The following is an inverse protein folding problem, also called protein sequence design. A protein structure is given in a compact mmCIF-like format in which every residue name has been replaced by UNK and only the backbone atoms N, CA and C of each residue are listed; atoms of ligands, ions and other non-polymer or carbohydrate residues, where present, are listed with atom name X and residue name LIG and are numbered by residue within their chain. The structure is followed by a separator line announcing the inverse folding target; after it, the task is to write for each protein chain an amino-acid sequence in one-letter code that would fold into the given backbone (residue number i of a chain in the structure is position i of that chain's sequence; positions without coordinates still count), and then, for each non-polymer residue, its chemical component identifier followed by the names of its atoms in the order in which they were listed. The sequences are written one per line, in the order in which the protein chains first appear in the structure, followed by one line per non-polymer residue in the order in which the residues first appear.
data_IF_611377187086
#
_entry.id   IF_611377187086
#
_cell.length_a   1.000
_cell.length_b   1.000
_cell.length_c   1.000
_cell.angle_alpha   90.00
_cell.angle_beta   90.00
_cell.angle_gamma   90.00
#
_symmetry.space_group_name_H-M   'P 1'
#
loop_
_entity.id
_entity.type
_entity.pdbx_description
1 polymer ?
#
# COMPACT_ATOMS: atom_id res chain seq x y z
N UNK A 1 -13.39 52.38 38.42
CA UNK A 1 -14.04 52.94 37.67
C UNK A 1 -13.51 52.25 35.82
N UNK A 2 -14.86 51.57 35.72
CA UNK A 2 -15.50 52.11 34.79
C UNK A 2 -15.58 51.96 33.41
N UNK A 3 -15.78 51.05 32.49
CA UNK A 3 -17.18 51.07 31.48
C UNK A 3 -16.58 51.81 30.37
N UNK A 4 -16.30 50.77 28.95
CA UNK A 4 -17.44 50.70 28.53
C UNK A 4 -17.41 49.39 27.46
N UNK A 5 -18.56 48.57 27.14
CA UNK A 5 -19.04 47.46 26.16
C UNK A 5 -18.99 48.38 24.61
N UNK A 6 -18.88 47.26 24.01
CA UNK A 6 -19.85 47.78 22.57
C UNK A 6 -19.26 46.85 21.65
N UNK A 7 -20.71 45.79 21.71
CA UNK A 7 -20.76 44.87 20.37
C UNK A 7 -21.06 45.89 19.01
N UNK A 8 -20.54 44.82 17.85
CA UNK A 8 -20.64 45.07 16.39
C UNK A 8 -21.51 43.63 16.26
N UNK A 9 -22.19 43.33 16.03
CA UNK A 9 -22.98 42.49 14.93
C UNK A 9 -22.37 42.60 13.45
N UNK A 10 -21.48 41.61 12.43
CA UNK A 10 -21.87 42.15 11.02
C UNK A 10 -22.52 40.60 10.67
N UNK A 11 -23.56 40.80 9.33
CA UNK A 11 -24.80 40.34 8.89
C UNK A 11 -23.50 39.17 7.75
N UNK A 12 -24.66 38.18 8.05
CA UNK A 12 -24.45 37.23 6.18
C UNK A 12 -25.22 37.65 5.32
N UNK A 13 -24.12 37.69 4.55
CA UNK A 13 -24.99 37.80 2.95
C UNK A 13 -24.15 36.80 1.72
N UNK A 14 -25.50 35.64 1.44
CA UNK A 14 -25.20 34.96 0.86
C UNK A 14 -25.07 34.70 -0.63
N UNK A 15 -24.52 34.33 -1.94
CA UNK A 15 -24.29 35.35 -2.96
C UNK A 15 -25.77 34.54 -3.88
N UNK A 16 -25.81 35.14 -4.78
CA UNK A 16 -27.60 34.35 -5.75
C UNK A 16 -27.26 33.45 -6.47
N UNK A 17 -27.99 32.64 -6.61
CA UNK A 17 -28.12 31.52 -7.79
C UNK A 17 -28.86 32.28 -9.13
N UNK A 18 -27.60 31.86 -10.16
CA UNK A 18 -27.70 32.43 -11.31
C UNK A 18 -28.35 31.10 -12.10
N UNK A 19 -29.60 31.01 -13.26
CA UNK A 19 -30.15 30.23 -13.88
C UNK A 19 -29.21 29.52 -14.95
N UNK A 20 -29.86 28.42 -14.97
CA UNK A 20 -29.45 27.48 -16.07
C UNK A 20 -30.05 27.70 -17.25
N UNK A 21 -30.39 27.43 -18.76
CA UNK A 21 -31.13 27.56 -19.46
C UNK A 21 -31.46 25.86 -19.82
N UNK A 22 -32.47 25.60 -19.94
CA UNK A 22 -33.08 24.25 -20.58
C UNK A 22 -32.59 24.38 -22.11
N UNK A 23 -32.10 22.50 -22.12
CA UNK A 23 -32.33 22.16 -23.46
C UNK A 23 -32.82 21.35 -23.30
N UNK A 24 -33.79 20.80 -24.62
CA UNK A 24 -34.49 19.97 -24.73
C UNK A 24 -34.29 18.35 -24.99
N UNK A 25 -34.89 17.42 -24.71
CA UNK A 25 -34.36 16.02 -24.66
C UNK A 25 -34.81 15.94 -26.28
N UNK A 26 -33.97 14.69 -26.83
CA UNK A 26 -34.09 14.23 -28.18
C UNK A 26 -33.65 12.57 -27.68
N UNK A 27 -34.62 11.89 -27.51
CA UNK A 27 -34.56 10.34 -27.52
C UNK A 27 -33.23 9.50 -28.00
N UNK A 28 -32.69 8.59 -27.36
CA UNK A 28 -32.04 7.39 -27.99
C UNK A 28 -31.86 6.79 -27.49
N UNK A 29 -32.67 5.05 -27.48
CA UNK A 29 -32.29 4.00 -26.67
C UNK A 29 -31.20 3.37 -26.29
N UNK A 30 -30.62 3.45 -25.80
CA UNK A 30 -28.69 2.51 -25.64
C UNK A 30 -28.15 3.06 -24.00
N UNK A 31 -29.46 3.18 -22.88
CA UNK A 31 -28.76 3.08 -21.50
C UNK A 31 -29.25 1.69 -20.69
N UNK A 32 -29.70 0.61 -21.18
CA UNK A 32 -30.53 -0.38 -20.70
C UNK A 32 -29.63 -1.93 -20.51
N UNK A 33 -28.36 -1.82 -21.32
CA UNK A 33 -26.81 -2.81 -21.37
C UNK A 33 -25.91 -2.44 -20.22
N UNK A 34 -25.60 -0.95 -20.46
CA UNK A 34 -24.84 -0.47 -19.31
C UNK A 34 -24.87 -0.36 -18.10
N UNK A 35 -26.03 -0.12 -17.60
CA UNK A 35 -26.54 -0.20 -16.32
C UNK A 35 -26.49 -1.32 -15.63
N UNK A 36 -27.15 -2.74 -16.77
CA UNK A 36 -27.39 -4.03 -16.45
C UNK A 36 -25.83 -4.80 -16.09
N UNK A 37 -24.74 -4.07 -16.61
CA UNK A 37 -23.49 -4.64 -16.95
C UNK A 37 -22.65 -4.46 -15.26
N UNK A 38 -22.98 -3.02 -14.85
CA UNK A 38 -22.19 -2.29 -13.51
C UNK A 38 -23.20 -2.86 -12.70
N UNK A 39 -24.29 -3.58 -12.43
CA UNK A 39 -24.72 -4.06 -11.66
C UNK A 39 -24.53 -5.56 -10.96
N UNK A 40 -24.25 -6.24 -12.15
CA UNK A 40 -23.45 -7.41 -11.80
C UNK A 40 -22.25 -7.56 -11.63
N UNK A 41 -20.94 -6.83 -11.50
CA UNK A 41 -19.65 -6.52 -11.46
C UNK A 41 -19.92 -5.79 -9.93
N UNK A 42 -20.58 -5.16 -9.11
CA UNK A 42 -20.74 -4.59 -7.98
C UNK A 42 -20.92 -5.18 -6.94
N UNK A 43 -22.08 -6.80 -7.63
CA UNK A 43 -22.33 -7.50 -6.34
C UNK A 43 -21.52 -8.33 -5.20
N UNK A 44 -20.31 -9.28 -6.35
CA UNK A 44 -19.80 -9.71 -5.52
C UNK A 44 -18.27 -8.40 -5.02
N UNK A 45 -18.22 -7.56 -5.24
CA UNK A 45 -17.39 -6.70 -4.34
C UNK A 45 -18.12 -5.90 -2.99
N UNK A 46 -19.25 -5.69 -2.96
CA UNK A 46 -20.47 -5.44 -1.81
C UNK A 46 -20.93 -6.76 -0.74
N UNK A 47 -20.66 -8.05 -1.69
CA UNK A 47 -20.83 -9.23 -0.36
C UNK A 47 -18.86 -9.41 0.02
N UNK A 48 -18.40 -8.90 -0.22
CA UNK A 48 -17.44 -8.89 0.31
C UNK A 48 -16.64 -7.93 1.37
N UNK A 49 -17.12 -7.03 1.40
CA UNK A 49 -16.89 -5.84 1.71
C UNK A 49 -18.16 -6.10 3.19
N UNK A 50 -19.11 -6.46 2.98
CA UNK A 50 -20.69 -7.16 3.38
C UNK A 50 -19.67 -8.49 5.14
N UNK A 51 -19.22 -8.87 4.15
CA UNK A 51 -18.30 -10.67 5.23
C UNK A 51 -17.01 -9.89 5.84
N UNK A 52 -16.33 -8.90 5.22
CA UNK A 52 -15.17 -7.99 6.05
C UNK A 52 -15.78 -7.34 7.24
N UNK A 53 -17.06 -6.83 7.20
CA UNK A 53 -17.78 -5.78 8.14
C UNK A 53 -17.73 -7.10 8.96
N UNK A 54 -19.20 -7.65 9.16
CA UNK A 54 -18.89 -8.96 9.52
C UNK A 54 -18.35 -9.34 10.86
N UNK A 55 -16.99 -9.80 10.06
CA UNK A 55 -15.48 -10.32 10.54
C UNK A 55 -15.03 -9.41 11.75
N UNK A 56 -15.13 -7.94 11.18
CA UNK A 56 -14.40 -6.80 12.26
C UNK A 56 -15.39 -6.49 13.20
N UNK A 57 -16.81 -6.36 12.95
CA UNK A 57 -17.66 -5.61 13.89
C UNK A 57 -18.43 -6.95 14.51
N UNK A 58 -18.43 -7.81 14.56
CA UNK A 58 -19.70 -8.79 15.22
C UNK A 58 -18.63 -9.55 16.39
N UNK A 59 -19.14 -10.10 16.95
CA UNK A 59 -17.90 -11.13 18.09
C UNK A 59 -17.68 -12.57 17.71
N UNK A 60 -18.70 -13.38 16.97
CA UNK A 60 -18.46 -14.09 16.45
C UNK A 60 -17.58 -14.12 15.30
N UNK A 61 -17.71 -12.75 14.33
CA UNK A 61 -16.33 -12.44 13.38
C UNK A 61 -15.60 -12.14 13.67
N UNK A 62 -14.93 -11.38 15.31
CA UNK A 62 -13.71 -11.14 15.49
C UNK A 62 -13.26 -12.58 15.91
N UNK A 63 -14.01 -13.33 16.69
CA UNK A 63 -13.54 -14.80 16.68
C UNK A 63 -12.75 -15.73 15.73
N UNK A 64 -13.83 -15.92 14.96
CA UNK A 64 -13.26 -16.36 13.20
C UNK A 64 -11.93 -15.44 12.83
N UNK A 65 -12.08 -14.48 12.73
CA UNK A 65 -10.80 -13.39 12.01
C UNK A 65 -9.73 -13.40 13.19
N UNK A 66 -9.77 -14.20 14.60
CA UNK A 66 -8.51 -14.41 15.49
C UNK A 66 -8.28 -16.07 14.85
N UNK A 67 -9.04 -16.64 14.75
CA UNK A 67 -8.64 -18.48 14.25
C UNK A 67 -7.81 -17.92 12.64
N UNK A 68 -8.64 -17.03 11.96
CA UNK A 68 -7.74 -16.94 10.82
C UNK A 68 -6.89 -15.96 10.58
N UNK A 69 -6.50 -15.37 11.16
CA UNK A 69 -5.71 -14.61 11.64
C UNK A 69 -3.98 -15.28 12.34
N UNK A 70 -4.52 -16.12 12.76
CA UNK A 70 -3.90 -17.29 13.27
C UNK A 70 -2.49 -17.44 12.47
N UNK A 71 -0.37 -17.88 13.05
CA UNK A 71 0.22 -18.34 12.04
C UNK A 71 -0.01 -19.42 11.75
N UNK A 72 -0.50 -20.68 12.56
CA UNK A 72 -0.82 -22.39 12.02
C UNK A 72 -1.92 -22.49 10.63
N UNK A 73 -2.93 -21.64 11.01
CA UNK A 73 -3.52 -21.70 9.89
C UNK A 73 -3.20 -21.02 8.63
N UNK A 74 -2.41 -19.77 8.64
CA UNK A 74 -1.74 -18.93 7.46
C UNK A 74 -0.77 -20.05 6.47
N UNK A 75 0.05 -20.98 8.21
CA UNK A 75 1.16 -21.82 7.26
C UNK A 75 0.40 -23.29 6.42
N UNK A 76 -1.17 -23.93 6.87
CA UNK A 76 -1.65 -24.33 6.45
C UNK A 76 -2.08 -23.94 4.46
N UNK A 77 -2.76 -23.09 4.69
CA UNK A 77 -3.20 -21.82 3.76
C UNK A 77 -1.86 -22.20 2.41
N UNK A 78 -0.69 -21.48 3.10
CA UNK A 78 0.62 -21.08 2.34
C UNK A 78 1.20 -22.67 1.95
N UNK A 79 1.05 -23.47 2.51
CA UNK A 79 1.26 -25.13 2.11
C UNK A 79 0.61 -25.76 0.97
N UNK A 80 -0.69 -25.13 1.26
CA UNK A 80 -1.89 -25.54 -0.25
C UNK A 80 -1.53 -24.53 -1.40
N UNK A 81 -1.76 -23.43 -1.35
CA UNK A 81 -1.20 -22.47 -1.99
C UNK A 81 0.21 -22.67 -2.80
N UNK A 82 1.32 -23.35 -2.08
CA UNK A 82 2.55 -24.32 -2.81
C UNK A 82 2.51 -25.31 -3.79
N UNK A 83 1.51 -25.96 -3.17
CA UNK A 83 1.08 -27.52 -3.60
C UNK A 83 0.24 -27.32 -5.29
N UNK A 84 0.18 -28.16 -5.85
CA UNK A 84 0.06 -28.72 -7.64
C UNK A 84 -1.70 -28.41 -7.51
N UNK A 85 -2.41 -29.07 -6.24
CA UNK A 85 -3.86 -28.93 -5.89
C UNK A 85 -4.60 -27.50 -6.32
N UNK A 86 -3.71 -26.53 -5.78
CA UNK A 86 -3.68 -24.91 -6.13
C UNK A 86 -4.08 -24.34 -7.45
N UNK A 87 -3.56 -25.65 -8.20
CA UNK A 87 -3.50 -24.83 -9.95
C UNK A 87 -4.75 -24.43 -10.48
N UNK A 88 -5.82 -25.16 -10.13
CA UNK A 88 -7.35 -24.63 -10.85
C UNK A 88 -7.68 -23.33 -10.20
N UNK A 89 -7.12 -22.51 -8.64
CA UNK A 89 -7.46 -21.47 -8.65
C UNK A 89 -7.13 -20.68 -9.47
N UNK A 90 -5.81 -20.62 -10.40
CA UNK A 90 -4.99 -19.62 -11.63
C UNK A 90 -5.92 -19.10 -12.59
N UNK A 91 -6.72 -20.12 -13.02
CA UNK A 91 -7.20 -19.57 -14.00
C UNK A 91 -8.49 -17.98 -13.60
N UNK A 92 -9.23 -18.51 -12.45
CA UNK A 92 -10.19 -17.89 -11.67
C UNK A 92 -9.95 -16.52 -11.19
N UNK A 93 -8.54 -16.56 -10.72
CA UNK A 93 -7.94 -15.35 -9.94
C UNK A 93 -7.00 -14.98 -11.28
N UNK A 94 -6.64 -15.28 -12.23
CA UNK A 94 -5.75 -14.52 -13.18
C UNK A 94 -7.24 -13.77 -14.49
N UNK A 95 -8.21 -14.35 -14.52
CA UNK A 95 -9.86 -13.92 -15.43
C UNK A 95 -10.18 -12.96 -14.03
N UNK A 96 -10.28 -13.37 -13.26
CA UNK A 96 -11.48 -12.32 -12.30
C UNK A 96 -10.03 -10.93 -11.95
N UNK A 97 -8.70 -10.66 -11.76
CA UNK A 97 -8.23 -9.92 -11.42
C UNK A 97 -7.50 -8.97 -12.89
N UNK A 98 -8.08 -9.57 -14.50
CA UNK A 98 -8.11 -8.78 -15.09
C UNK A 98 -6.21 -8.67 -15.58
N UNK A 99 -5.16 -9.92 -14.84
CA UNK A 99 -3.86 -10.33 -15.06
C UNK A 99 -3.76 -10.33 -16.36
N UNK A 100 -2.97 -9.38 -17.54
CA UNK A 100 -2.36 -9.55 -18.61
C UNK A 100 -1.14 -10.72 -18.02
N UNK A 101 -1.24 -12.14 -18.34
CA UNK A 101 0.05 -12.79 -18.17
C UNK A 101 0.73 -12.38 -19.69
N UNK A 102 0.54 -11.65 -20.55
CA UNK A 102 2.01 -11.94 -21.55
C UNK A 102 2.81 -10.52 -20.59
N UNK A 103 2.62 -10.17 -19.70
CA UNK A 103 3.45 -8.82 -19.09
C UNK A 103 4.79 -10.13 -18.32
N UNK A 104 4.96 -11.33 -18.62
CA UNK A 104 5.67 -12.27 -17.36
C UNK A 104 6.36 -12.96 -18.47
N UNK A 105 7.27 -13.36 -17.58
CA UNK A 105 8.08 -14.18 -18.35
C UNK A 105 7.60 -15.71 -18.53
N UNK A 106 6.40 -16.38 -17.61
CA UNK A 106 6.37 -17.42 -17.92
C UNK A 106 4.84 -17.74 -17.63
N UNK A 107 4.25 -18.33 -18.73
CA UNK A 107 2.87 -18.64 -19.22
C UNK A 107 2.27 -19.59 -18.52
N UNK A 108 2.69 -20.62 -17.46
CA UNK A 108 2.67 -21.59 -17.10
C UNK A 108 3.31 -21.86 -15.66
N UNK A 109 2.10 -21.73 -14.25
CA UNK A 109 2.69 -22.20 -13.02
C UNK A 109 2.05 -23.59 -12.30
N UNK A 110 3.33 -23.85 -11.78
CA UNK A 110 2.93 -25.26 -11.24
C UNK A 110 1.98 -24.90 -9.78
N UNK A 111 1.89 -23.91 -9.03
CA UNK A 111 1.13 -23.80 -7.96
C UNK A 111 0.45 -22.31 -8.05
N UNK A 112 -0.33 -22.05 -7.16
CA UNK A 112 -0.88 -20.93 -6.99
C UNK A 112 0.18 -19.38 -6.74
N UNK A 113 0.91 -20.17 -5.67
CA UNK A 113 1.86 -19.10 -5.40
C UNK A 113 2.54 -19.12 -6.35
N UNK A 114 3.42 -19.70 -7.33
CA UNK A 114 4.23 -19.60 -8.56
C UNK A 114 3.82 -18.89 -9.17
N UNK A 115 2.64 -18.68 -9.53
CA UNK A 115 1.42 -17.76 -10.47
C UNK A 115 1.38 -16.49 -9.69
N UNK A 116 1.82 -16.26 -8.30
CA UNK A 116 1.03 -15.18 -7.61
C UNK A 116 2.38 -14.19 -7.22
N UNK A 117 3.74 -15.05 -7.35
CA UNK A 117 5.02 -14.26 -7.73
C UNK A 117 5.65 -14.81 -8.53
N UNK A 118 4.20 -14.54 -9.66
CA UNK A 118 5.36 -14.37 -11.29
C UNK A 118 6.35 -13.39 -11.30
N UNK A 119 7.53 -13.82 -12.70
CA UNK A 119 8.20 -12.74 -12.54
C UNK A 119 8.16 -12.03 -13.87
N UNK A 120 8.26 -10.40 -13.87
CA UNK A 120 7.45 -9.50 -14.96
C UNK A 120 8.78 -9.73 -15.77
N UNK A 121 8.45 -9.07 -16.89
CA UNK A 121 9.52 -9.01 -17.85
C UNK A 121 10.02 -7.39 -17.63
N UNK A 122 11.60 -7.39 -17.91
CA UNK A 122 12.23 -6.35 -17.26
C UNK A 122 12.07 -4.81 -18.37
N UNK A 123 11.61 -5.28 -19.66
CA UNK A 123 11.12 -4.31 -20.54
C UNK A 123 9.72 -3.56 -19.82
N UNK A 124 9.09 -4.37 -18.76
CA UNK A 124 7.85 -3.62 -19.11
C UNK A 124 7.56 -2.85 -17.45
N UNK A 125 8.73 -2.94 -16.58
CA UNK A 125 9.47 -2.04 -15.56
C UNK A 125 10.68 -1.84 -15.56
N UNK A 126 10.95 -0.58 -16.53
CA UNK A 126 11.79 0.29 -16.70
C UNK A 126 12.62 0.62 -15.18
N UNK A 127 13.84 0.38 -15.38
CA UNK A 127 14.14 1.28 -14.00
C UNK A 127 14.66 2.20 -15.00
N UNK A 128 14.60 3.89 -14.41
CA UNK A 128 15.40 5.43 -15.05
C UNK A 128 16.72 4.65 -14.89
N UNK A 129 17.63 5.45 -15.63
CA UNK A 129 18.98 5.85 -14.90
C UNK A 129 19.39 6.52 -14.29
N UNK A 130 18.32 8.21 -14.44
CA UNK A 130 18.95 9.07 -13.67
C UNK A 130 19.11 8.58 -12.05
N UNK A 131 20.18 8.88 -11.72
CA UNK A 131 20.97 8.51 -10.17
C UNK A 131 20.31 9.12 -9.05
N UNK A 132 19.75 10.15 -9.40
CA UNK A 132 19.26 10.82 -8.08
C UNK A 132 17.62 10.88 -8.21
N UNK A 133 16.76 9.84 -9.20
CA UNK A 133 15.67 9.36 -9.17
C UNK A 133 15.35 8.61 -8.22
N UNK A 134 14.10 8.84 -7.01
CA UNK A 134 13.24 7.69 -6.20
C UNK A 134 12.69 7.16 -7.15
N UNK A 135 12.78 5.88 -7.03
CA UNK A 135 11.83 5.12 -8.19
C UNK A 135 11.10 4.51 -6.99
N UNK A 136 9.70 4.04 -7.36
CA UNK A 136 8.77 3.15 -6.59
C UNK A 136 9.46 1.64 -6.70
N UNK A 137 8.99 1.19 -5.34
CA UNK A 137 10.25 -0.19 -5.18
C UNK A 137 9.00 -1.44 -5.37
N UNK A 138 8.09 -0.99 -5.86
CA UNK A 138 7.00 -1.74 -6.29
C UNK A 138 5.69 -1.48 -6.96
N UNK A 139 4.69 -2.60 -7.56
CA UNK A 139 3.47 -2.04 -7.82
C UNK A 139 2.40 -1.83 -6.90
N UNK A 140 1.82 -1.03 -6.94
CA UNK A 140 0.97 -0.75 -5.78
C UNK A 140 -0.20 0.63 -5.69
N UNK A 141 -0.48 0.82 -4.89
CA UNK A 141 -1.06 2.24 -4.57
C UNK A 141 -0.73 2.75 -3.54
N UNK A 142 0.33 4.25 -3.86
CA UNK A 142 0.87 5.10 -2.97
C UNK A 142 -0.19 6.08 -1.99
N UNK A 143 0.48 6.22 -0.65
CA UNK A 143 -0.17 7.50 0.57
C UNK A 143 1.18 8.22 0.40
N UNK A 144 1.51 9.36 0.41
CA UNK A 144 2.57 9.86 1.14
C UNK A 144 1.89 10.62 2.38
N UNK A 145 2.77 10.69 3.33
CA UNK A 145 2.85 10.86 4.63
C UNK A 145 4.16 11.76 5.32
N UNK A 146 3.55 13.29 5.56
CA UNK A 146 5.08 13.72 6.55
C UNK A 146 5.11 13.29 8.25
N UNK A 147 5.93 12.87 8.21
CA UNK A 147 5.98 12.68 10.10
C UNK A 147 6.71 13.88 10.66
N UNK A 148 6.10 13.98 11.40
CA UNK A 148 5.51 14.88 13.05
C UNK A 148 7.15 14.92 13.09
N UNK A 149 7.56 16.14 14.37
CA UNK A 149 8.46 16.33 15.20
C UNK A 149 8.47 14.93 16.18
N UNK A 150 7.59 15.19 16.52
CA UNK A 150 7.03 13.68 17.95
C UNK A 150 7.31 12.63 17.25
N UNK A 151 7.46 11.98 15.89
CA UNK A 151 7.72 10.99 14.92
C UNK A 151 6.45 10.38 14.93
N UNK A 152 5.01 10.70 14.63
CA UNK A 152 4.14 10.37 14.60
C UNK A 152 3.22 10.70 13.06
N UNK A 153 2.62 9.74 12.28
CA UNK A 153 2.24 10.51 11.37
C UNK A 153 0.57 9.97 11.44
N UNK A 154 -0.16 10.58 10.80
CA UNK A 154 -1.38 10.16 10.74
C UNK A 154 -2.00 9.27 9.59
N UNK A 155 -2.11 8.51 9.51
CA UNK A 155 -2.44 7.37 8.60
C UNK A 155 -4.12 6.90 8.23
N UNK A 156 -4.77 7.66 7.52
CA UNK A 156 -6.38 7.85 7.68
C UNK A 156 -6.71 8.00 9.01
N UNK A 157 -7.54 6.92 9.77
CA UNK A 157 -8.10 7.50 11.64
C UNK A 157 -7.31 6.74 12.25
N UNK A 158 -6.33 6.30 12.28
CA UNK A 158 -4.96 5.90 13.25
C UNK A 158 -3.49 6.64 12.98
N UNK A 159 -3.28 7.02 14.49
CA UNK A 159 -1.72 7.51 14.43
C UNK A 159 -0.88 6.88 14.52
N UNK A 160 -0.16 7.02 14.05
CA UNK A 160 1.41 5.48 14.03
C UNK A 160 2.64 6.51 13.95
N UNK A 161 3.36 5.92 15.23
CA UNK A 161 4.71 6.32 16.03
C UNK A 161 5.62 5.72 14.95
N UNK A 162 6.36 6.32 14.36
CA UNK A 162 7.67 5.67 13.59
C UNK A 162 8.49 5.05 14.44
N UNK A 163 8.53 5.03 15.59
CA UNK A 163 9.31 3.74 16.97
C UNK A 163 8.39 2.62 16.78
N UNK A 164 7.24 2.61 16.86
CA UNK A 164 6.31 1.48 17.07
C UNK A 164 6.57 0.81 15.70
N UNK A 165 6.45 1.35 14.31
CA UNK A 165 6.90 0.74 13.32
C UNK A 165 8.05 0.15 12.86
N UNK A 166 9.12 0.60 13.89
CA UNK A 166 10.35 -0.35 13.78
C UNK A 166 10.85 -0.80 15.26
N UNK A 167 9.60 -1.37 16.24
CA UNK A 167 9.26 -2.46 17.31
C UNK A 167 10.57 -1.39 18.67
N UNK A 168 10.65 -0.39 18.54
CA UNK A 168 11.54 0.74 19.67
C UNK A 168 12.96 0.73 19.10
N UNK A 169 13.35 0.32 17.48
CA UNK A 169 15.20 0.63 17.45
C UNK A 169 15.13 1.87 17.54
N UNK A 170 16.14 2.70 18.08
CA UNK A 170 16.87 4.39 17.88
C UNK A 170 16.78 4.80 16.48
N UNK A 171 17.16 3.90 15.48
CA UNK A 171 17.22 4.15 14.13
C UNK A 171 15.88 5.50 13.51
N UNK A 172 14.85 5.23 14.45
CA UNK A 172 13.56 5.81 14.54
C UNK A 172 13.58 7.19 14.71
N UNK A 173 14.45 7.70 15.13
CA UNK A 173 14.63 9.46 15.41
C UNK A 173 15.01 9.89 14.71
N UNK A 174 16.07 9.28 13.51
CA UNK A 174 16.67 9.49 11.62
C UNK A 174 15.52 9.68 11.28
N UNK A 175 14.17 9.79 11.61
CA UNK A 175 13.20 10.17 10.41
C UNK A 175 12.19 11.33 11.03
N UNK A 176 12.91 11.93 11.55
CA UNK A 176 11.86 13.05 12.54
C UNK A 176 11.39 14.57 11.32
N UNK A 177 10.69 14.88 11.30
CA UNK A 177 10.10 15.75 9.71
C UNK A 177 10.44 15.28 8.42
N UNK A 178 10.68 13.89 8.57
CA UNK A 178 11.02 12.82 7.56
C UNK A 178 9.05 12.78 6.92
N UNK A 179 9.56 11.76 5.72
CA UNK A 179 8.71 11.25 4.83
C UNK A 179 8.15 9.70 5.16
N UNK A 180 6.93 9.30 5.03
CA UNK A 180 6.49 8.06 5.29
C UNK A 180 5.90 7.67 3.99
N UNK A 181 6.41 7.12 2.77
CA UNK A 181 5.95 6.73 2.01
C UNK A 181 5.10 4.80 1.72
N UNK A 182 3.68 5.11 1.70
CA UNK A 182 2.99 3.63 2.21
C UNK A 182 2.60 3.00 0.75
N UNK A 183 2.70 2.24 0.45
CA UNK A 183 2.54 1.65 -1.07
C UNK A 183 1.76 0.08 -0.54
N UNK A 184 0.19 0.43 -1.28
CA UNK A 184 -0.70 -0.85 -0.92
C UNK A 184 -0.34 -1.99 -2.02
N UNK A 185 -0.30 -2.96 -1.87
CA UNK A 185 -0.45 -3.87 -3.01
C UNK A 185 -1.63 -4.75 -2.58
N UNK A 186 -2.23 -4.03 -3.94
CA UNK A 186 -3.72 -4.97 -4.06
C UNK A 186 -3.32 -6.43 -4.97
N UNK A 187 -4.23 -7.41 -4.87
CA UNK A 187 -3.99 -8.90 -5.15
C UNK A 187 -3.81 -9.00 -6.66
N UNK A 188 -4.01 -7.83 -7.69
CA UNK A 188 -3.97 -8.19 -8.95
C UNK A 188 -2.31 -8.10 -8.83
N UNK A 189 -1.26 -7.18 -8.35
CA UNK A 189 -0.38 -6.25 -8.53
C UNK A 189 0.49 -7.46 -8.94
N UNK A 190 1.54 -6.55 -9.10
CA UNK A 190 3.24 -7.63 -9.39
C UNK A 190 3.45 -7.61 -7.71
N UNK A 191 3.88 -8.58 -7.30
CA UNK A 191 4.32 -9.01 -5.75
C UNK A 191 5.66 -9.17 -5.24
N UNK A 192 6.55 -8.95 -6.61
CA UNK A 192 8.04 -8.82 -5.60
C UNK A 192 7.93 -7.29 -5.70
N UNK A 193 9.05 -6.43 -5.55
CA UNK A 193 9.54 -5.81 -5.01
C UNK A 193 11.29 -5.49 -5.02
N UNK A 194 11.69 -4.07 -5.28
CA UNK A 194 13.17 -4.38 -5.51
C UNK A 194 13.85 -2.99 -4.87
N UNK A 195 15.08 -2.74 -4.99
CA UNK A 195 15.72 -1.85 -4.29
C UNK A 195 15.60 -0.43 -4.65
N UNK A 196 15.59 0.75 -3.91
CA UNK A 196 15.26 1.79 -4.54
C UNK A 196 16.51 2.69 -5.04
N UNK A 197 17.37 2.58 -4.53
CA UNK A 197 19.03 2.69 -4.77
C UNK A 197 20.03 2.09 -4.80
N UNK A 198 20.79 2.34 -5.22
CA UNK A 198 22.38 1.90 -4.69
C UNK A 198 22.71 2.33 -3.19
N UNK A 199 23.58 1.37 -2.93
CA UNK A 199 24.15 1.28 -1.79
C UNK A 199 24.63 -0.20 -0.70
N UNK A 200 24.32 -0.05 0.30
CA UNK A 200 24.49 -0.86 1.71
C UNK A 200 23.24 -1.40 2.59
N UNK A 201 22.96 -2.40 2.32
CA UNK A 201 21.62 -2.90 2.88
C UNK A 201 22.19 -3.52 4.08
N UNK A 202 21.42 -3.11 5.22
CA UNK A 202 21.69 -3.88 6.80
C UNK A 202 20.96 -5.07 6.65
N UNK A 203 21.15 -5.80 8.03
CA UNK A 203 20.21 -7.22 8.24
C UNK A 203 18.83 -6.89 8.29
N UNK A 204 18.34 -8.06 8.05
CA UNK A 204 16.54 -8.04 8.18
C UNK A 204 16.36 -7.92 9.75
N UNK A 205 15.30 -7.14 9.93
CA UNK A 205 14.82 -7.37 10.85
C UNK A 205 13.32 -7.65 11.12
N UNK A 206 13.26 -8.89 11.81
CA UNK A 206 11.40 -9.51 11.91
C UNK A 206 10.80 -9.21 12.90
N UNK A 207 10.07 -8.26 13.16
CA UNK A 207 8.82 -8.24 14.00
C UNK A 207 7.83 -9.10 14.00
N UNK A 208 7.57 -10.01 14.65
CA UNK A 208 6.55 -10.65 14.82
C UNK A 208 4.94 -10.15 15.11
N UNK A 209 3.71 -10.37 15.13
CA UNK A 209 2.91 -9.86 15.11
C UNK A 209 1.52 -11.12 14.49
N UNK A 210 0.60 -9.71 14.34
CA UNK A 210 -0.70 -10.64 13.62
C UNK A 210 -0.88 -10.59 11.69
N UNK A 211 -2.01 -11.35 11.46
CA UNK A 211 -2.37 -11.12 10.11
C UNK A 211 -3.78 -10.55 9.95
N UNK A 212 -3.66 -9.18 9.90
CA UNK A 212 -5.02 -8.31 9.50
C UNK A 212 -4.79 -8.13 8.10
N UNK A 213 -6.08 -8.22 7.23
CA UNK A 213 -5.92 -7.49 6.16
C UNK A 213 -5.70 -6.02 6.15
N UNK A 214 -5.01 -5.72 4.72
CA UNK A 214 -4.24 -4.02 4.95
C UNK A 214 -5.24 -3.43 4.18
N UNK A 215 -6.69 -3.80 3.75
CA UNK A 215 -7.85 -2.77 3.30
C UNK A 215 -8.07 -1.57 4.48
N UNK A 216 -8.81 -0.71 3.55
CA UNK A 216 -9.42 0.23 4.53
C UNK A 216 -10.12 0.17 5.01
N UNK A 217 -10.76 -0.70 5.62
CA UNK A 217 -11.50 -1.43 6.18
C UNK A 217 -10.94 -1.28 7.69
N UNK A 218 -9.66 -2.16 7.46
CA UNK A 218 -9.26 -2.67 8.46
C UNK A 218 -8.44 -1.46 9.15
N UNK A 219 -7.93 -1.29 8.11
CA UNK A 219 -7.43 0.47 8.26
C UNK A 219 -7.94 1.35 9.13
N UNK A 220 -8.98 1.37 9.60
CA UNK A 220 -10.13 2.58 10.27
C UNK A 220 -10.61 1.68 11.64
N UNK A 221 -9.72 0.56 11.72
CA UNK A 221 -10.44 0.13 13.04
C UNK A 221 -8.94 -0.79 13.92
N UNK A 222 -7.72 -0.89 13.83
CA UNK A 222 -7.33 -1.11 13.90
C UNK A 222 -5.53 -1.14 13.41
N UNK A 223 -4.46 -0.23 13.50
CA UNK A 223 -3.36 -0.03 13.78
C UNK A 223 -2.59 -0.80 13.05
N UNK A 224 -2.87 -1.66 11.69
CA UNK A 224 -2.37 -2.51 10.91
C UNK A 224 -0.97 -2.85 10.59
N UNK A 225 -0.35 -1.74 10.84
CA UNK A 225 1.08 -1.35 10.15
C UNK A 225 1.93 -1.97 11.63
N UNK A 226 1.66 -1.41 12.49
CA UNK A 226 2.54 -1.90 13.84
C UNK A 226 1.79 -2.91 14.59
N UNK A 227 0.44 -4.17 14.13
CA UNK A 227 0.16 -5.31 14.81
C UNK A 227 0.31 -6.14 13.53
N UNK A 228 0.55 -5.84 12.36
CA UNK A 228 0.70 -7.32 11.07
C UNK A 228 2.52 -7.63 11.54
N UNK A 229 2.22 -8.91 11.37
CA UNK A 229 4.03 -9.02 11.23
C UNK A 229 4.26 -8.42 10.20
N UNK A 230 6.31 -7.85 10.17
CA UNK A 230 6.50 -7.38 9.50
C UNK A 230 8.18 -7.62 9.29
N UNK A 231 8.92 -7.10 8.25
CA UNK A 231 10.56 -7.16 8.35
C UNK A 231 11.21 -5.78 8.04
N UNK A 232 11.82 -5.19 8.61
CA UNK A 232 12.41 -4.23 7.70
C UNK A 232 14.06 -4.34 7.70
N UNK A 233 14.39 -3.06 6.96
CA UNK A 233 15.65 -3.09 6.39
C UNK A 233 16.17 -1.50 6.42
N UNK A 234 17.16 -1.31 7.48
CA UNK A 234 18.01 -0.20 7.00
C UNK A 234 19.24 -0.14 6.16
N UNK A 235 19.14 0.51 5.01
CA UNK A 235 19.50 1.05 3.92
C UNK A 235 20.51 2.27 4.05
N UNK A 236 21.72 2.00 3.40
CA UNK A 236 22.45 3.59 3.40
C UNK A 236 22.84 3.37 1.80
N UNK A 237 21.70 4.53 1.37
CA UNK A 237 21.35 4.78 0.00
C UNK A 237 22.81 5.79 -0.54
N UNK A 238 23.06 5.57 -2.03
CA UNK A 238 24.00 6.38 -2.71
C UNK A 238 23.25 8.12 -2.58
N UNK A 239 22.10 8.34 -2.82
CA UNK A 239 21.35 9.50 -3.39
C UNK A 239 20.60 10.32 -2.05
N UNK A 240 19.83 9.33 -1.03
CA UNK A 240 18.63 9.59 -0.25
C UNK A 240 19.60 9.40 0.96
N UNK A 241 20.75 8.98 1.47
CA UNK A 241 21.31 8.56 3.05
C UNK A 241 20.30 6.82 3.35
N UNK A 242 20.30 7.12 4.43
CA UNK A 242 19.72 6.52 5.12
C UNK A 242 17.69 5.84 5.21
N UNK A 243 17.73 4.97 4.43
CA UNK A 243 16.01 4.96 4.27
C UNK A 243 15.69 3.28 4.72
N UNK A 244 14.63 3.58 5.80
CA UNK A 244 14.18 2.11 6.39
C UNK A 244 13.33 1.34 4.72
N UNK A 245 13.57 0.73 4.65
CA UNK A 245 11.91 -0.07 4.01
C UNK A 245 11.68 -1.16 5.00
N UNK A 246 10.45 -1.35 5.24
CA UNK A 246 9.77 -2.53 6.12
C UNK A 246 8.30 -3.16 4.76
N UNK A 247 8.84 -4.13 4.98
CA UNK A 247 7.21 -5.35 4.24
C UNK A 247 6.11 -5.38 5.41
N UNK A 248 5.55 -5.14 5.31
CA UNK A 248 3.94 -5.53 6.17
C UNK A 248 3.65 -6.99 5.24
N UNK A 249 3.23 -7.80 6.12
CA UNK A 249 2.30 -9.00 6.04
C UNK A 249 0.85 -8.43 6.45
N UNK A 250 0.23 -9.29 5.30
CA UNK A 250 -1.02 -9.25 5.38
C UNK A 250 -2.06 -10.76 5.83
N UNK A 251 -3.30 -10.70 5.66
CA UNK A 251 -4.32 -11.41 6.12
C UNK A 251 -4.26 -12.97 5.14
N UNK A 252 -3.41 -13.92 5.39
CA UNK A 252 -3.20 -14.87 4.35
C UNK A 252 -1.92 -14.86 3.61
N UNK A 253 -1.13 -13.45 3.89
CA UNK A 253 0.20 -13.65 3.58
C UNK A 253 1.00 -13.69 4.83
N UNK A 254 1.21 -14.64 5.37
CA UNK A 254 2.39 -15.16 6.31
C UNK A 254 4.06 -14.81 6.02
N UNK A 255 4.26 -14.85 4.83
CA UNK A 255 5.58 -15.04 4.88
C UNK A 255 5.91 -13.68 3.40
N UNK A 256 6.86 -13.11 3.90
CA UNK A 256 7.59 -12.24 3.48
C UNK A 256 8.76 -12.84 2.88
N UNK A 257 10.24 -12.79 1.94
CA UNK A 257 10.62 -13.39 1.48
C UNK A 257 11.77 -12.39 0.84
N UNK A 258 12.60 -11.62 1.57
CA UNK A 258 14.34 -11.03 1.31
C UNK A 258 15.34 -12.01 1.06
N UNK A 259 15.83 -11.50 0.21
CA UNK A 259 17.08 -12.47 -0.95
C UNK A 259 18.30 -12.93 0.19
N UNK A 260 18.54 -11.13 0.30
CA UNK A 260 19.91 -11.04 0.96
C UNK A 260 19.86 -10.91 2.77
N UNK A 261 20.71 -11.05 3.07
CA UNK A 261 21.13 -10.88 4.63
C UNK A 261 21.70 -9.18 4.64
N UNK A 262 22.83 -9.39 4.68
CA UNK A 262 23.87 -7.93 4.74
C UNK A 262 24.65 -7.84 3.29
N UNK A 263 24.43 -7.14 2.35
CA UNK A 263 24.76 -7.13 1.11
C UNK A 263 24.90 -5.54 0.40
N UNK A 264 25.74 -5.46 -0.75
CA UNK A 264 25.90 -4.18 -1.42
C UNK A 264 24.86 -4.30 -2.53
N UNK A 265 23.83 -3.16 -2.51
CA UNK A 265 22.73 -3.88 -3.54
C UNK A 265 22.76 -2.75 -4.60
N UNK A 266 21.88 -2.74 -5.68
CA UNK A 266 21.41 -2.37 -7.23
C UNK A 266 20.34 -1.74 -7.44
N UNK A 267 20.16 -0.59 -7.51
CA UNK A 267 18.35 0.09 -7.62
C UNK A 267 17.87 -0.93 -8.79
N UNK A 268 17.08 -1.10 -8.63
CA UNK A 268 15.74 -2.22 -9.48
C UNK A 268 16.42 -3.86 -9.61
N UNK A 269 17.42 -4.00 -8.82
CA UNK A 269 17.58 -4.95 -8.07
C UNK A 269 16.41 -5.74 -7.59
N UNK A 270 15.88 -6.82 -7.18
CA UNK A 270 14.66 -7.39 -6.71
C UNK A 270 15.68 -7.49 -5.33
N UNK A 271 15.01 -7.23 -4.34
CA UNK A 271 15.46 -7.42 -2.87
C UNK A 271 14.09 -8.46 -2.04
N UNK A 272 12.96 -8.66 -3.11
CA UNK A 272 12.15 -9.99 -2.45
C UNK A 272 10.88 -9.61 -2.85
N UNK A 273 10.17 -10.95 -2.46
CA UNK A 273 8.81 -10.76 -2.44
C UNK A 273 7.89 -11.61 -1.63
N UNK A 274 6.13 -11.32 -1.89
CA UNK A 274 4.87 -11.72 -0.59
C UNK A 274 4.78 -12.67 -1.46
N UNK A 275 4.54 -13.59 -0.84
CA UNK A 275 3.83 -14.95 -1.03
C UNK A 275 1.87 -14.21 -0.84
N UNK A 276 1.90 -15.37 -1.49
CA UNK A 276 -0.32 -15.08 -1.49
C UNK A 276 -0.78 -14.39 -0.08
N UNK A 277 -1.21 -13.30 -1.00
CA UNK A 277 -2.23 -12.65 -0.11
C UNK A 277 -2.16 -11.11 -0.25
N UNK A 278 -2.87 -9.95 0.10
CA UNK A 278 -2.27 -8.80 0.42
C UNK A 278 -1.22 -8.01 1.16
N UNK A 279 -0.43 -7.10 0.86
CA UNK A 279 0.85 -6.90 1.19
C UNK A 279 1.21 -5.43 1.26
N UNK A 280 2.19 -4.40 2.29
CA UNK A 280 2.26 -3.20 1.80
C UNK A 280 3.45 -3.09 2.29
N UNK A 281 4.10 -1.97 1.78
CA UNK A 281 5.72 -1.55 1.67
C UNK A 281 5.78 -0.15 2.14
N UNK A 282 6.48 -0.45 3.18
CA UNK A 282 6.50 1.41 3.88
C UNK A 282 8.05 2.06 3.55
N UNK A 283 8.18 2.70 2.69
CA UNK A 283 9.55 3.80 3.15
C UNK A 283 9.56 4.92 3.78
N UNK A 284 10.50 4.78 4.88
CA UNK A 284 10.73 5.64 5.72
C UNK A 284 12.17 6.44 5.11
N UNK A 285 11.62 8.04 4.74
CA UNK A 285 12.97 9.00 4.16
C UNK A 285 13.52 9.62 5.46
N UNK A 286 14.28 10.18 5.44
CA UNK A 286 14.81 11.36 6.36
C UNK A 286 14.48 12.74 6.15
N UNK A 287 14.19 13.95 6.87
CA UNK A 287 13.66 15.31 6.14
C UNK A 287 15.47 15.93 5.32
N UNK A 288 14.59 16.14 4.19
CA UNK A 288 15.32 16.88 2.98
C UNK A 288 15.76 15.58 2.22
N UNK A 289 15.76 14.39 2.39
CA UNK A 289 16.16 13.50 1.89
C UNK A 289 15.55 13.11 0.18
N UNK A 290 14.52 13.82 -0.17
CA UNK A 290 13.88 13.59 -1.62
C UNK A 290 12.87 14.91 -1.34
N UNK A 291 13.28 15.58 -2.59
CA UNK A 291 11.78 16.12 -3.06
C UNK A 291 10.85 15.61 -3.40
N UNK A 292 9.38 15.91 -3.23
CA UNK A 292 8.37 14.61 -3.62
C UNK A 292 7.67 15.65 -4.06
N UNK A 293 6.30 15.73 -5.10
CA UNK A 293 5.43 16.71 -5.02
C UNK A 293 4.60 16.59 -4.71
N UNK A 294 4.37 18.24 -4.52
CA UNK A 294 2.81 18.27 -3.30
C UNK A 294 1.52 17.53 -3.43
N UNK A 295 1.50 17.18 -4.98
CA UNK A 295 0.22 16.85 -5.17
C UNK A 295 0.31 15.31 -4.56
N UNK A 296 0.91 14.32 -4.09
CA UNK A 296 0.91 13.35 -3.49
C UNK A 296 0.43 13.02 -1.94
N UNK A 297 1.31 14.05 -1.57
CA UNK A 297 0.24 14.63 0.00
C UNK A 297 -0.90 15.21 0.03
N UNK A 298 -1.38 15.84 -0.89
CA UNK A 298 -2.83 16.56 -1.41
C UNK A 298 -3.97 15.03 -1.28
N UNK A 299 -3.64 14.58 -2.81
CA UNK A 299 -4.03 13.53 -2.76
C UNK A 299 -4.38 12.21 -1.30
N UNK A 300 -3.25 12.47 -0.91
CA UNK A 300 -3.24 11.19 0.55
C UNK A 300 -4.21 12.21 1.59
N UNK A 301 -4.34 13.27 1.21
CA UNK A 301 -5.00 14.37 2.73
C UNK A 301 -6.23 13.78 2.24
N UNK A 302 -6.60 13.76 0.81
CA UNK A 302 -7.82 13.67 0.44
C UNK A 302 -8.72 12.08 0.49
N UNK A 303 -7.81 11.37 0.97
CA UNK A 303 -7.95 10.13 1.29
C UNK A 303 -8.09 9.15 -0.36
N UNK A 304 -6.95 10.02 -1.28
CA UNK A 304 -7.15 8.89 -2.63
C UNK A 304 -5.20 8.63 -2.48
N UNK A 305 -5.51 7.43 -2.67
CA UNK A 305 -4.30 6.81 -3.42
C UNK A 305 -4.27 6.30 -4.41
N UNK A 306 -2.50 6.83 -5.06
CA UNK A 306 -2.04 7.05 -6.07
C UNK A 306 -1.15 5.94 -6.92
N UNK A 307 -2.27 5.43 -8.10
CA UNK A 307 -1.85 4.11 -9.10
C UNK A 307 -0.03 4.19 -8.85
N UNK A 308 0.49 3.76 -8.57
CA UNK A 308 2.17 3.60 -9.15
C UNK A 308 2.51 2.38 -9.61
N UNK A 309 3.35 2.31 -10.40
CA UNK A 309 4.43 0.49 -10.90
C UNK A 309 5.54 0.76 -10.43
N UNK A 310 6.28 -0.35 -10.11
CA UNK A 310 7.90 -0.58 -10.18
C UNK A 310 8.69 0.22 -10.91
N UNK A 311 9.61 0.57 -10.15
CA UNK A 311 10.43 1.95 -11.04
C UNK A 311 10.02 3.20 -11.78
N UNK A 312 8.09 3.71 -11.40
CA UNK A 312 7.94 5.02 -11.80
C UNK A 312 8.61 5.49 -10.74
N UNK A 313 9.28 6.89 -11.23
CA UNK A 313 9.78 8.46 -10.54
C UNK A 313 8.77 8.56 -9.73
N UNK A 314 8.95 8.73 -8.42
CA UNK A 314 8.11 9.37 -7.36
C UNK A 314 8.86 11.07 -7.06
N UNK A 315 9.99 11.64 -6.91
CA UNK A 315 10.27 12.72 -7.00
C UNK A 315 12.08 12.43 -7.37
N UNK A 316 12.94 13.04 -7.00
CA UNK A 316 14.38 13.29 -6.52
C UNK A 316 15.18 13.33 -5.60
N UNK A 317 16.03 12.99 -5.10
CA UNK A 317 16.90 13.46 -4.26
C UNK A 317 17.19 15.14 -3.88
N UNK A 318 17.08 15.60 -2.68
CA UNK A 318 17.44 16.96 -2.75
C UNK A 318 18.57 17.39 -2.82
N UNK A 319 18.72 18.44 -3.59
CA UNK A 319 20.09 19.27 -3.86
C UNK A 319 20.81 19.56 -2.96
N UNK A 320 21.92 19.07 -2.66
CA UNK A 320 22.39 19.68 -1.51
C UNK A 320 23.04 20.89 -1.76
#
# INVERSE_FOLDING_TARGET
MEQDKKNAKVGQSSPPYADSPNVTANGGTAGGRRHRARRKEDKPRQERELMLRCMYHTVPGRVLLKMLSGRRFSALCGRFMDSSLSRPLIRRFVRKNHIDLNEYTATRYRSFNDCFTRRIRAEMRPIPHNPRALIAPCDGRLSAYRISDGLVMPIKQSWYSVSDLLGGDPIAEAYRNGVCLVFRLCVDNYHRYCYIDNGTKGRNVFLPGQLHTVRPIALSRIPVFIRNCREYTVMDTAAFGPVTQIEVGALLVGKILNHDAEARVHRGAEKGMFLYGGSTIVLLLREGAADLPDALFEKTARGEETPVRMGEILGYAHKK
#
